data_IF_765558842039
#
_entry.id   IF_765558842039
#
_cell.length_a   1.000
_cell.length_b   1.000
_cell.length_c   1.000
_cell.angle_alpha   90.00
_cell.angle_beta   90.00
_cell.angle_gamma   90.00
#
_symmetry.space_group_name_H-M   'P 1'
#
loop_
_entity.id
_entity.type
_entity.pdbx_description
1 polymer ?
#
# COMPACT_ATOMS: atom_id res chain seq x y z
N UNK A 1 -5.64 1.88 -7.73
CA UNK A 1 -6.61 0.62 -7.90
C UNK A 1 -7.46 0.44 -6.53
N UNK A 2 -8.68 0.26 -6.79
CA UNK A 2 -9.20 0.71 -5.39
C UNK A 2 -10.85 -0.79 -5.13
N UNK A 3 -10.18 -1.60 -4.02
CA UNK A 3 -11.01 -2.88 -3.83
C UNK A 3 -11.96 -2.81 -2.28
N UNK A 4 -13.03 -3.18 -2.60
CA UNK A 4 -14.25 -3.51 -1.62
C UNK A 4 -14.10 -4.33 -1.34
N UNK A 5 -13.81 -4.89 0.03
CA UNK A 5 -14.03 -6.78 0.52
C UNK A 5 -14.74 -6.49 2.05
N UNK A 6 -15.64 -7.20 2.39
CA UNK A 6 -15.80 -7.42 3.39
C UNK A 6 -16.01 -6.07 4.19
N UNK A 7 -16.43 -4.93 4.08
CA UNK A 7 -16.45 -3.45 4.87
C UNK A 7 -15.17 -2.85 4.82
N UNK A 8 -13.71 -3.51 4.03
CA UNK A 8 -12.43 -2.81 4.02
C UNK A 8 -12.17 -2.33 2.75
N UNK A 9 -11.75 -1.41 2.83
CA UNK A 9 -11.61 -0.57 1.36
C UNK A 9 -9.91 -0.51 1.17
N UNK A 10 -9.48 -1.05 0.60
CA UNK A 10 -8.33 -1.64 -0.21
C UNK A 10 -7.63 -0.81 -1.23
N UNK A 11 -6.78 0.57 -1.02
CA UNK A 11 -6.37 1.09 -1.46
C UNK A 11 -5.08 0.45 -2.16
N UNK A 12 -4.69 0.15 -3.55
CA UNK A 12 -3.41 -0.45 -3.81
C UNK A 12 -2.92 0.90 -5.15
N UNK A 13 -1.78 0.92 -4.47
CA UNK A 13 -0.55 2.07 -5.33
C UNK A 13 0.55 0.84 -5.72
N UNK A 14 0.50 0.99 -7.26
CA UNK A 14 1.60 0.25 -8.14
C UNK A 14 2.44 1.08 -8.50
N UNK A 15 3.98 0.58 -7.93
CA UNK A 15 5.02 1.55 -8.39
C UNK A 15 5.70 0.82 -9.10
N UNK A 16 6.34 0.64 -10.13
CA UNK A 16 7.17 -0.57 -11.13
C UNK A 16 8.36 0.74 -11.38
N UNK A 17 9.22 0.77 -11.05
CA UNK A 17 10.25 2.01 -11.25
C UNK A 17 11.59 1.08 -11.68
N UNK A 18 12.50 1.60 -12.67
CA UNK A 18 13.57 0.85 -13.09
C UNK A 18 14.84 1.89 -13.22
N UNK A 19 14.64 3.19 -13.09
CA UNK A 19 16.21 4.09 -12.48
C UNK A 19 15.78 4.31 -11.80
N UNK A 20 16.47 5.48 -10.97
CA UNK A 20 16.63 5.90 -9.43
C UNK A 20 15.54 7.25 -9.99
N UNK A 21 14.88 7.97 -8.75
CA UNK A 21 14.23 8.74 -9.22
C UNK A 21 13.67 9.24 -8.13
N UNK A 22 12.66 10.39 -8.35
CA UNK A 22 11.76 10.47 -6.70
C UNK A 22 10.49 9.77 -5.99
N UNK A 23 10.19 8.29 -6.62
CA UNK A 23 9.55 7.37 -5.73
C UNK A 23 9.62 7.16 -4.17
N UNK A 24 10.89 6.92 -4.11
CA UNK A 24 10.99 6.94 -2.78
C UNK A 24 10.47 7.84 -1.59
N UNK A 25 10.21 9.21 -2.46
CA UNK A 25 9.78 10.22 -1.83
C UNK A 25 8.46 9.84 -1.55
N UNK A 26 7.68 9.95 -3.00
CA UNK A 26 5.93 9.57 -2.57
C UNK A 26 6.01 8.59 -1.73
N UNK A 27 6.60 7.51 -1.48
CA UNK A 27 6.12 6.19 -0.67
C UNK A 27 5.87 6.36 0.78
N UNK A 28 7.03 7.53 1.16
CA UNK A 28 6.60 8.39 2.15
C UNK A 28 5.44 8.85 2.31
N UNK A 29 4.36 8.83 1.77
CA UNK A 29 3.38 9.75 1.78
C UNK A 29 2.17 8.88 2.23
N UNK A 30 2.23 7.50 2.24
CA UNK A 30 0.89 6.54 2.41
C UNK A 30 -0.18 6.58 3.81
N UNK A 31 1.29 7.41 4.79
CA UNK A 31 0.37 7.93 6.34
C UNK A 31 -0.66 8.76 6.04
N UNK A 32 -0.08 9.83 5.48
CA UNK A 32 -1.27 10.64 5.24
C UNK A 32 -2.40 10.64 4.16
N UNK A 33 -1.85 9.47 3.11
CA UNK A 33 -3.11 9.41 2.32
C UNK A 33 -4.05 8.59 2.89
N UNK A 34 -3.54 7.51 3.82
CA UNK A 34 -4.23 6.36 4.33
C UNK A 34 -5.16 7.26 5.36
N UNK A 35 -4.75 8.43 6.18
CA UNK A 35 -5.76 8.85 7.49
C UNK A 35 -6.40 9.63 6.44
N UNK A 36 -6.45 10.41 5.13
CA UNK A 36 -7.29 10.99 4.73
C UNK A 36 -8.81 10.20 3.37
N UNK A 37 -8.15 8.86 3.46
CA UNK A 37 -9.11 8.05 2.91
C UNK A 37 -10.03 7.84 4.65
N UNK A 38 -9.60 7.38 5.51
CA UNK A 38 -10.24 7.04 6.74
C UNK A 38 -11.50 8.28 7.24
N UNK A 39 -10.58 9.61 6.99
CA UNK A 39 -11.60 10.63 7.50
C UNK A 39 -13.13 10.43 6.65
N UNK A 40 -12.48 10.58 5.34
CA UNK A 40 -13.68 10.18 3.95
C UNK A 40 -14.62 9.60 4.40
N UNK A 41 -14.26 8.29 4.35
CA UNK A 41 -15.30 6.74 4.99
C UNK A 41 -15.66 6.65 6.18
N UNK A 42 -14.89 7.52 7.30
CA UNK A 42 -15.68 7.67 8.21
C UNK A 42 -17.10 7.21 8.91
N UNK A 43 -18.49 7.83 8.10
CA UNK A 43 -19.55 7.56 7.86
C UNK A 43 -20.08 6.63 7.25
N UNK A 44 -18.86 5.95 6.52
CA UNK A 44 -19.69 4.41 6.16
C UNK A 44 -18.75 3.15 7.25
N UNK A 45 -18.62 3.39 8.00
CA UNK A 45 -17.99 2.44 9.00
C UNK A 45 -16.86 1.68 8.27
N UNK A 46 -16.07 2.04 7.40
CA UNK A 46 -15.32 1.10 6.54
C UNK A 46 -13.69 1.08 6.90
N UNK A 47 -12.88 -0.06 7.49
CA UNK A 47 -11.87 0.48 7.05
C UNK A 47 -10.99 0.49 6.06
N UNK A 48 -10.33 0.82 6.38
CA UNK A 48 -9.15 1.08 5.11
C UNK A 48 -7.90 0.85 5.48
N UNK A 49 -7.25 -0.22 4.12
CA UNK A 49 -5.83 -0.36 4.19
C UNK A 49 -5.12 -0.03 3.34
N UNK A 50 -4.11 0.71 3.51
CA UNK A 50 -2.99 1.34 2.02
C UNK A 50 -1.99 0.70 1.82
N UNK A 51 -1.53 -0.12 0.41
CA UNK A 51 -0.46 -1.19 0.46
C UNK A 51 -0.33 -0.77 -0.80
N UNK A 52 0.89 -1.07 -1.12
CA UNK A 52 2.17 -0.74 -2.29
C UNK A 52 2.20 -2.06 -2.74
N UNK A 53 2.29 -1.80 -4.34
CA UNK A 53 2.55 -3.20 -5.17
C UNK A 53 4.02 -2.61 -6.03
N UNK A 54 5.31 -3.27 -5.48
CA UNK A 54 6.14 -2.44 -5.75
C UNK A 54 6.71 -3.66 -6.87
N UNK A 55 7.59 -2.82 -7.61
CA UNK A 55 8.52 -3.70 -8.56
C UNK A 55 9.78 -4.33 -8.08
N UNK A 56 10.27 -5.78 -8.37
CA UNK A 56 11.74 -6.17 -7.75
C UNK A 56 12.83 -4.91 -7.54
N UNK A 57 12.87 -3.76 -8.36
CA UNK A 57 13.47 -2.55 -8.50
C UNK A 57 13.75 -2.16 -6.76
N UNK A 58 12.47 -2.08 -6.16
CA UNK A 58 12.81 -1.69 -4.83
C UNK A 58 13.15 -3.11 -3.30
N UNK A 59 13.58 -3.82 -3.92
CA UNK A 59 14.36 -4.65 -3.07
C UNK A 59 16.05 -4.35 -2.57
N UNK A 60 16.39 -3.58 -3.55
CA UNK A 60 17.23 -2.57 -3.56
C UNK A 60 17.77 -2.55 -1.68
N UNK A 61 18.99 -2.68 -1.29
CA UNK A 61 19.31 -2.26 0.56
C UNK A 61 18.63 -0.82 0.35
N UNK A 62 19.07 0.21 -0.67
CA UNK A 62 18.94 1.52 0.09
C UNK A 62 17.18 2.22 -0.40
N UNK A 63 16.68 1.15 -0.48
CA UNK A 63 15.09 1.11 -0.13
C UNK A 63 14.47 1.11 1.31
N UNK A 64 15.26 0.20 2.08
CA UNK A 64 15.06 -0.64 3.24
C UNK A 64 14.43 0.66 4.17
N UNK A 65 15.12 1.85 4.67
CA UNK A 65 14.61 2.64 5.63
C UNK A 65 13.45 2.75 5.07
N UNK A 66 12.81 3.34 3.52
CA UNK A 66 11.62 3.43 3.66
C UNK A 66 10.20 2.57 3.81
N UNK A 67 10.63 1.07 2.85
CA UNK A 67 10.30 -0.16 3.40
C UNK A 67 9.65 0.05 4.72
N UNK A 68 10.64 0.07 6.06
CA UNK A 68 10.51 0.13 6.93
C UNK A 68 9.38 1.03 7.50
N UNK A 69 9.23 1.94 7.36
CA UNK A 69 8.52 3.34 7.76
C UNK A 69 7.62 2.92 6.97
N UNK A 70 7.24 2.35 6.47
CA UNK A 70 5.43 2.05 5.33
C UNK A 70 4.94 0.92 6.52
N UNK A 71 6.12 0.35 6.98
CA UNK A 71 5.21 -0.89 8.18
C UNK A 71 5.11 -0.44 9.37
N UNK A 72 5.82 0.72 9.69
CA UNK A 72 5.64 1.23 10.85
C UNK A 72 4.50 2.28 10.75
N UNK A 73 3.70 2.87 10.58
CA UNK A 73 3.07 3.42 10.11
C UNK A 73 1.10 2.88 9.77
N UNK A 74 1.51 1.29 9.58
CA UNK A 74 0.37 0.66 9.62
C UNK A 74 -0.16 0.63 8.14
N UNK A 75 0.79 0.88 7.10
CA UNK A 75 0.86 0.86 5.68
C UNK A 75 1.34 -0.77 5.32
N UNK A 76 1.60 -1.27 4.47
CA UNK A 76 1.40 -2.46 3.51
C UNK A 76 1.97 -2.56 2.58
N UNK A 77 2.99 -3.46 1.85
CA UNK A 77 3.81 -3.28 0.44
C UNK A 77 3.71 -4.87 0.11
N UNK A 78 3.89 -5.10 -0.70
CA UNK A 78 3.88 -6.77 -1.51
C UNK A 78 5.04 -6.61 -3.12
N UNK A 79 5.96 -7.33 -3.33
CA UNK A 79 6.92 -7.19 -4.41
C UNK A 79 6.12 -8.23 -5.06
N UNK A 80 5.83 -7.91 -6.46
CA UNK A 80 5.35 -8.04 -8.12
C UNK A 80 3.70 -8.70 -7.50
N UNK A 81 3.37 -9.46 -6.55
CA UNK A 81 1.85 -9.53 -6.47
C UNK A 81 1.44 -9.42 -5.07
N UNK A 82 -0.09 -9.43 -4.71
CA UNK A 82 -0.68 -9.20 -3.43
C UNK A 82 -1.46 -10.59 -3.33
N UNK A 83 -1.10 -11.27 -2.62
CA UNK A 83 -1.62 -12.34 -2.27
C UNK A 83 -3.15 -12.77 -1.78
N UNK A 84 -4.53 -13.24 -2.61
CA UNK A 84 -5.75 -12.74 -2.18
C UNK A 84 -6.08 -12.80 -0.73
N UNK A 85 -5.89 -13.88 -0.44
CA UNK A 85 -5.98 -13.70 1.23
C UNK A 85 -5.88 -12.45 1.84
N UNK A 86 -5.12 -11.81 1.77
CA UNK A 86 -4.79 -10.60 2.70
C UNK A 86 -6.13 -9.30 2.00
N UNK A 87 -6.60 -9.56 0.78
CA UNK A 87 -7.91 -8.63 0.47
C UNK A 87 -8.59 -9.66 1.19
N UNK A 88 -9.33 -10.93 1.79
CA UNK A 88 -10.30 -11.68 2.27
C UNK A 88 -10.90 -12.43 0.80
N UNK A 89 -10.19 -12.51 -0.30
CA UNK A 89 -10.93 -12.85 -1.84
C UNK A 89 -10.46 -14.42 -1.46
N UNK A 90 -11.79 -15.22 -1.69
CA UNK A 90 -11.25 -16.66 -2.24
C UNK A 90 -9.81 -17.13 -3.05
N UNK A 91 -9.38 -18.11 -2.79
CA UNK A 91 -8.20 -18.88 -3.42
C UNK A 91 -8.72 -19.34 -4.98
N UNK A 92 -8.09 -19.08 -5.77
CA UNK A 92 -8.72 -19.89 -6.57
C UNK A 92 -8.42 -21.52 -6.87
#
# INVERSE_FOLDING_TARGET
IYVIVNNTFFIIECKFQQVAGSVDEKLQTCDFKKKQYQKLLSRLNMEVEYIYLLGNWFRKPEYRDVLDYIISVNCKYYFEYIPLQILGLPIP
#
